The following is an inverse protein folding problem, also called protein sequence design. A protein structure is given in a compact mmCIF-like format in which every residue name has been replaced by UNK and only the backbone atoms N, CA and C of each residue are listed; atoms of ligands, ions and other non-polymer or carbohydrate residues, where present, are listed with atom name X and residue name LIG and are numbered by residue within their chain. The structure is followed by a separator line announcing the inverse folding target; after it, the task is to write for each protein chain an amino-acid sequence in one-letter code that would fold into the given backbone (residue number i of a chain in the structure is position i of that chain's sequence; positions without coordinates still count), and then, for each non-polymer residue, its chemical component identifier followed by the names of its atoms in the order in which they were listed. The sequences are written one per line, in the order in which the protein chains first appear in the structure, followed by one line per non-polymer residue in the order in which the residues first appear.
data_IF_851945697778
#
_entry.id   IF_851945697778
#
_cell.length_a   1.000
_cell.length_b   1.000
_cell.length_c   1.000
_cell.angle_alpha   90.00
_cell.angle_beta   90.00
_cell.angle_gamma   90.00
#
_symmetry.space_group_name_H-M   'P 1'
#
loop_
_entity.id
_entity.type
_entity.pdbx_description
1 polymer ?
#
# COMPACT_ATOMS: atom_id res chain seq x y z
N UNK A 1 -39.07 -68.94 -17.19
CA UNK A 1 -39.72 -67.45 -17.44
C UNK A 1 -39.81 -66.37 -16.93
N UNK A 2 -38.88 -65.60 -17.30
CA UNK A 2 -38.71 -64.12 -17.73
C UNK A 2 -39.58 -63.14 -16.68
N UNK A 3 -38.49 -62.29 -16.74
CA UNK A 3 -38.78 -60.86 -16.57
C UNK A 3 -40.01 -60.22 -15.74
N UNK A 4 -39.57 -59.43 -15.23
CA UNK A 4 -39.01 -57.96 -15.50
C UNK A 4 -38.50 -56.45 -14.16
N UNK A 5 -37.47 -56.26 -14.57
CA UNK A 5 -37.02 -54.82 -14.08
C UNK A 5 -38.06 -54.14 -13.26
N UNK A 6 -37.50 -53.24 -12.24
CA UNK A 6 -37.81 -51.72 -12.07
C UNK A 6 -36.68 -51.53 -10.88
N UNK A 7 -35.50 -51.08 -10.89
CA UNK A 7 -34.47 -50.41 -10.08
C UNK A 7 -34.81 -49.18 -10.78
N UNK A 8 -35.15 -47.82 -9.99
CA UNK A 8 -35.84 -46.47 -10.62
C UNK A 8 -35.09 -45.56 -8.96
N UNK A 9 -34.44 -45.29 -8.06
CA UNK A 9 -34.34 -44.23 -7.48
C UNK A 9 -33.25 -42.78 -8.13
N UNK A 10 -33.98 -41.98 -8.50
CA UNK A 10 -33.17 -41.12 -8.87
C UNK A 10 -32.16 -40.34 -7.92
N UNK A 11 -30.38 -40.27 -8.22
CA UNK A 11 -29.27 -39.65 -7.73
C UNK A 11 -29.95 -37.69 -7.49
N UNK A 12 -29.88 -37.34 -6.66
CA UNK A 12 -29.85 -35.74 -6.62
C UNK A 12 -30.13 -35.08 -5.29
N UNK A 13 -28.99 -35.16 -4.57
CA UNK A 13 -28.70 -33.92 -3.91
C UNK A 13 -27.46 -34.24 -3.34
N UNK A 14 -26.02 -33.03 -3.72
CA UNK A 14 -25.18 -33.33 -2.23
C UNK A 14 -25.12 -32.33 -1.35
N UNK A 15 -25.15 -32.39 -0.20
CA UNK A 15 -25.46 -31.19 0.93
C UNK A 15 -24.86 -29.98 0.19
N UNK A 16 -25.93 -29.10 0.80
CA UNK A 16 -25.49 -27.54 0.14
C UNK A 16 -24.32 -27.11 1.02
N UNK A 17 -23.14 -27.39 0.56
CA UNK A 17 -22.09 -26.56 1.31
C UNK A 17 -21.56 -24.83 0.37
N UNK A 18 -21.98 -23.97 0.38
CA UNK A 18 -22.18 -22.91 0.15
C UNK A 18 -22.76 -21.72 1.31
N UNK A 19 -22.06 -21.51 2.17
CA UNK A 19 -21.98 -19.99 3.22
C UNK A 19 -21.26 -19.87 3.35
N UNK A 20 -20.11 -20.32 4.59
CA UNK A 20 -19.13 -19.77 4.77
C UNK A 20 -17.86 -20.60 4.68
N UNK A 21 -17.06 -20.31 3.27
CA UNK A 21 -15.63 -21.25 3.38
C UNK A 21 -14.85 -19.89 4.10
N UNK A 22 -14.94 -21.06 5.51
CA UNK A 22 -13.92 -19.75 6.49
C UNK A 22 -12.43 -20.07 6.53
N UNK A 23 -11.89 -21.05 5.60
CA UNK A 23 -11.17 -21.10 5.41
C UNK A 23 -10.34 -20.57 4.19
N UNK A 24 -11.33 -20.22 3.17
CA UNK A 24 -11.18 -19.10 2.21
C UNK A 24 -10.86 -17.64 2.77
N UNK A 25 -11.68 -17.84 3.75
CA UNK A 25 -11.73 -16.36 4.31
C UNK A 25 -10.26 -15.89 5.05
N UNK A 26 -9.93 -16.99 5.77
CA UNK A 26 -8.65 -17.24 6.82
C UNK A 26 -7.24 -17.08 5.87
N UNK A 27 -7.28 -17.61 4.40
CA UNK A 27 -6.49 -17.57 3.21
C UNK A 27 -6.48 -16.41 2.69
N UNK A 28 -7.59 -15.69 2.29
CA UNK A 28 -7.75 -14.34 1.76
C UNK A 28 -7.43 -13.11 2.57
N UNK A 29 -7.37 -13.22 4.27
CA UNK A 29 -7.26 -12.32 5.07
C UNK A 29 -5.78 -13.08 5.16
N UNK A 30 -5.31 -13.58 4.88
CA UNK A 30 -3.43 -13.95 5.32
C UNK A 30 -3.00 -14.30 4.37
N UNK A 31 -3.17 -13.59 3.08
CA UNK A 31 -2.54 -12.92 1.63
C UNK A 31 -3.05 -11.75 2.33
N UNK A 32 -3.97 -11.03 2.47
CA UNK A 32 -3.79 -9.47 3.23
C UNK A 32 -3.30 -9.16 3.41
N UNK A 33 -2.89 -9.65 4.55
CA UNK A 33 -1.49 -10.05 5.94
C UNK A 33 -0.63 -10.17 5.04
N UNK A 34 -0.15 -10.99 4.28
CA UNK A 34 1.23 -11.37 3.78
C UNK A 34 1.50 -10.63 3.37
N UNK A 35 0.76 -9.84 2.26
CA UNK A 35 1.35 -8.59 1.11
C UNK A 35 2.01 -7.44 1.61
N UNK A 36 1.81 -7.84 2.70
CA UNK A 36 2.72 -6.21 2.96
C UNK A 36 2.89 -6.81 4.87
N UNK A 37 3.58 -7.50 5.12
CA UNK A 37 3.76 -8.04 6.48
C UNK A 37 5.55 -7.91 6.17
N UNK A 38 6.23 -8.25 5.45
CA UNK A 38 7.32 -8.82 5.33
C UNK A 38 8.49 -7.45 4.00
N UNK A 39 7.83 -7.42 2.62
CA UNK A 39 8.20 -6.44 1.93
C UNK A 39 8.25 -5.27 2.09
N UNK A 40 8.85 -4.56 2.30
CA UNK A 40 8.39 -3.08 2.14
C UNK A 40 8.98 -2.50 1.20
N UNK A 41 7.76 -1.12 0.33
CA UNK A 41 7.69 -0.98 -0.86
C UNK A 41 9.07 0.09 -1.40
N UNK A 42 9.65 0.34 -2.63
CA UNK A 42 10.95 0.81 -2.78
C UNK A 42 10.56 2.45 -2.87
N UNK A 43 8.88 2.86 -2.95
CA UNK A 43 9.02 3.81 -3.02
C UNK A 43 7.98 4.48 -2.10
N UNK A 44 8.40 5.16 -1.01
CA UNK A 44 7.43 6.08 0.17
C UNK A 44 7.58 7.27 0.00
N UNK A 45 6.35 7.49 0.09
CA UNK A 45 5.81 9.02 0.56
C UNK A 45 4.88 8.81 2.41
N UNK A 46 5.72 9.93 2.95
CA UNK A 46 5.26 10.04 4.20
C UNK A 46 4.54 11.41 4.28
N UNK A 47 3.11 11.01 4.58
CA UNK A 47 2.12 11.96 4.53
C UNK A 47 1.55 12.17 6.11
N UNK A 48 0.51 13.05 6.23
CA UNK A 48 -0.12 13.21 7.40
C UNK A 48 -1.55 13.84 7.01
N UNK A 49 -2.63 13.19 7.73
CA UNK A 49 -4.21 14.25 7.25
C UNK A 49 -3.79 15.49 8.07
N UNK A 50 -2.92 15.98 8.63
CA UNK A 50 -2.96 17.80 8.84
C UNK A 50 -2.48 18.20 7.36
N UNK A 51 -2.21 17.63 6.55
CA UNK A 51 -1.83 18.22 5.34
C UNK A 51 -3.29 19.23 4.88
N UNK A 52 -3.30 19.92 4.02
CA UNK A 52 -4.45 20.48 2.98
C UNK A 52 -4.64 19.12 2.32
N UNK A 53 -6.35 18.75 2.25
CA UNK A 53 -6.89 17.75 1.80
C UNK A 53 -6.42 17.69 0.29
N UNK A 54 -6.50 18.62 -0.90
CA UNK A 54 -6.01 18.83 -2.15
C UNK A 54 -4.25 18.23 -2.22
N UNK A 55 -3.29 18.75 -1.37
CA UNK A 55 -2.09 18.44 -1.81
C UNK A 55 -1.97 16.67 -1.49
N UNK A 56 -3.05 16.34 -0.17
CA UNK A 56 -2.84 15.11 0.23
C UNK A 56 -3.27 13.82 -0.83
N UNK A 57 -4.58 14.79 -1.97
CA UNK A 57 -4.80 13.53 -3.08
C UNK A 57 -3.79 13.76 -4.03
N UNK A 58 -3.42 15.07 -4.19
CA UNK A 58 -2.79 15.06 -5.48
C UNK A 58 -1.07 13.87 -5.23
N UNK A 59 -0.68 14.14 -4.15
CA UNK A 59 0.29 13.49 -3.42
C UNK A 59 -0.09 11.95 -3.92
N UNK A 60 -1.04 11.43 -3.04
CA UNK A 60 -1.55 9.81 -3.40
C UNK A 60 -2.16 9.71 -4.69
N UNK A 61 -2.41 10.33 -5.47
CA UNK A 61 -2.50 10.03 -7.11
C UNK A 61 -1.21 10.09 -7.75
N UNK A 62 -0.26 10.97 -7.23
CA UNK A 62 0.74 10.65 -8.05
C UNK A 62 1.80 9.34 -7.68
N UNK A 63 1.95 9.25 -6.29
CA UNK A 63 2.43 8.33 -5.51
C UNK A 63 1.96 6.92 -6.16
N UNK A 64 1.01 6.68 -6.25
CA UNK A 64 -0.02 5.90 -6.93
C UNK A 64 0.38 5.38 -8.79
N UNK A 65 0.39 6.48 -9.27
CA UNK A 65 0.90 6.54 -11.09
C UNK A 65 2.44 6.15 -10.96
N UNK A 66 3.04 6.75 -10.09
CA UNK A 66 4.40 6.31 -9.83
C UNK A 66 4.89 4.62 -9.39
N UNK A 67 3.35 4.22 -8.59
CA UNK A 67 3.65 2.49 -8.43
C UNK A 67 4.57 2.32 -6.71
N UNK A 68 4.35 3.83 -6.18
CA UNK A 68 5.05 3.91 -5.17
C UNK A 68 3.37 3.42 -4.24
N UNK A 69 3.74 3.71 -2.56
CA UNK A 69 2.96 3.56 -1.42
C UNK A 69 2.93 5.09 -0.64
N UNK A 70 1.90 5.89 -0.29
CA UNK A 70 1.45 6.81 0.70
C UNK A 70 1.76 6.11 1.98
N UNK A 71 2.37 6.47 2.87
CA UNK A 71 2.11 5.93 4.40
C UNK A 71 1.59 6.99 5.09
N UNK A 72 0.77 6.52 6.48
CA UNK A 72 0.65 7.78 7.21
C UNK A 72 0.93 7.35 8.63
N UNK A 73 1.60 7.70 9.63
CA UNK A 73 2.37 7.59 11.05
C UNK A 73 1.21 6.18 11.67
N UNK A 74 -0.20 6.86 11.60
CA UNK A 74 -1.49 6.38 12.51
C UNK A 74 -2.57 7.22 12.38
N UNK A 75 -3.44 6.39 12.91
CA UNK A 75 -5.09 7.25 13.10
C UNK A 75 -5.07 8.27 13.69
N UNK A 76 -6.27 9.01 13.22
CA UNK A 76 -6.14 10.65 13.60
C UNK A 76 -6.85 10.24 14.92
N UNK A 77 -6.19 10.88 15.82
CA UNK A 77 -7.00 10.57 17.46
C UNK A 77 -7.25 9.22 17.36
N UNK A 78 -6.77 7.99 17.09
CA UNK A 78 -6.77 6.65 17.61
C UNK A 78 -8.21 6.15 16.62
N UNK A 79 -8.80 6.96 16.30
CA UNK A 79 -9.83 6.48 15.28
C UNK A 79 -9.71 5.78 14.06
N UNK A 80 -9.77 4.63 13.67
CA UNK A 80 -10.05 4.12 12.07
C UNK A 80 -11.43 4.90 11.45
N UNK A 81 -12.24 5.12 12.34
CA UNK A 81 -13.75 6.06 11.58
C UNK A 81 -13.37 7.19 10.86
N UNK A 82 -12.42 7.73 11.73
CA UNK A 82 -11.63 9.09 11.67
C UNK A 82 -11.14 9.06 10.38
N UNK A 83 -10.06 8.65 10.31
CA UNK A 83 -8.87 7.77 9.23
C UNK A 83 -9.99 7.70 7.71
N UNK A 84 -11.13 6.70 8.23
CA UNK A 84 -11.86 6.41 6.66
C UNK A 84 -12.62 8.14 6.34
N UNK A 85 -13.23 8.81 7.49
CA UNK A 85 -13.56 9.62 6.95
C UNK A 85 -13.29 10.82 6.25
N UNK A 86 -11.75 11.41 6.81
CA UNK A 86 -10.72 11.93 6.31
C UNK A 86 -10.23 11.69 5.07
N UNK A 87 -10.03 9.95 4.90
CA UNK A 87 -9.34 9.88 2.99
C UNK A 87 -10.80 10.11 2.07
N UNK A 88 -11.91 9.64 2.91
CA UNK A 88 -13.20 9.96 1.89
C UNK A 88 -13.19 11.05 1.15
N UNK A 89 -12.99 12.30 2.30
CA UNK A 89 -13.08 13.42 1.91
C UNK A 89 -11.92 14.19 0.84
N UNK A 90 -10.79 13.53 1.16
CA UNK A 90 -9.68 13.45 0.12
C UNK A 90 -10.09 13.18 -1.42
N UNK A 91 -10.91 11.68 -1.14
CA UNK A 91 -11.07 10.77 -2.47
C UNK A 91 -12.12 11.12 -3.29
N UNK A 92 -12.98 12.12 -2.93
CA UNK A 92 -14.28 12.86 -3.36
C UNK A 92 -14.87 12.14 -4.21
N UNK A 93 -15.52 12.42 -5.06
CA UNK A 93 -16.60 11.84 -5.94
C UNK A 93 -15.61 10.88 -6.70
N UNK A 94 -15.64 9.36 -6.59
CA UNK A 94 -15.28 8.54 -7.27
C UNK A 94 -13.89 7.67 -7.31
N UNK A 95 -12.74 8.57 -6.40
CA UNK A 95 -11.41 8.31 -6.40
C UNK A 95 -11.58 7.35 -5.52
N UNK A 96 -10.37 6.53 -5.57
CA UNK A 96 -9.77 5.36 -4.42
C UNK A 96 -8.53 5.61 -4.18
N UNK A 97 -7.84 5.91 -2.77
CA UNK A 97 -6.56 6.23 -2.12
C UNK A 97 -6.05 4.78 -1.56
N UNK A 98 -6.12 3.68 -2.89
CA UNK A 98 -5.35 2.86 -2.40
C UNK A 98 -4.33 2.28 -2.37
N UNK A 99 -3.68 3.82 -2.81
CA UNK A 99 -1.75 3.24 -2.44
C UNK A 99 -1.39 4.11 -1.23
N UNK A 100 -2.88 4.75 0.25
CA UNK A 100 -2.23 5.18 1.52
C UNK A 100 -2.84 4.05 2.44
N UNK A 101 -1.38 3.92 3.15
CA UNK A 101 -1.44 2.88 3.76
C UNK A 101 -0.78 3.72 5.78
N UNK A 102 -1.21 2.77 6.67
CA UNK A 102 -0.41 3.24 7.96
C UNK A 102 0.28 2.12 7.89
N UNK A 103 1.62 2.61 8.26
CA UNK A 103 3.08 1.72 8.99
C UNK A 103 3.48 3.10 10.14
N UNK A 104 3.41 2.30 11.23
CA UNK A 104 4.15 3.87 11.81
C UNK A 104 6.04 2.75 11.84
N UNK A 105 5.67 1.43 11.71
CA UNK A 105 7.19 1.24 11.67
C UNK A 105 8.03 1.95 10.51
N UNK A 106 7.83 2.54 9.16
CA UNK A 106 8.07 2.85 8.07
C UNK A 106 8.79 4.53 8.61
N UNK A 107 7.98 4.74 9.49
CA UNK A 107 8.40 6.14 9.99
C UNK A 107 9.32 5.82 11.02
N UNK A 108 9.32 5.23 12.03
CA UNK A 108 10.60 4.85 12.60
C UNK A 108 11.81 4.31 11.96
N UNK A 109 11.76 3.81 10.76
CA UNK A 109 12.82 3.13 10.31
C UNK A 109 13.30 4.09 9.35
N UNK A 110 12.76 4.97 9.02
CA UNK A 110 13.38 6.18 7.77
C UNK A 110 13.87 7.32 8.75
N UNK A 111 13.15 7.61 10.41
CA UNK A 111 13.52 8.60 11.06
C UNK A 111 12.99 10.17 10.52
N UNK A 112 11.40 9.55 10.04
CA UNK A 112 10.67 10.84 9.26
C UNK A 112 9.71 11.71 10.54
N UNK A 113 10.42 12.20 10.60
CA UNK A 113 9.54 13.20 11.93
C UNK A 113 8.75 14.46 11.24
N UNK A 114 9.14 15.20 9.76
CA UNK A 114 8.34 16.19 8.94
C UNK A 114 7.78 15.33 8.17
N UNK A 115 6.55 15.59 7.44
CA UNK A 115 5.64 15.62 6.44
C UNK A 115 5.27 16.19 5.21
N UNK A 116 5.22 16.86 4.12
CA UNK A 116 5.88 15.49 3.13
C UNK A 116 7.17 15.04 3.30
N UNK A 117 7.57 13.76 3.69
CA UNK A 117 8.76 13.18 3.29
C UNK A 117 8.24 12.03 1.83
N UNK A 118 9.61 12.09 0.94
CA UNK A 118 9.88 11.24 0.25
C UNK A 118 11.07 10.39 0.49
N UNK A 119 11.03 9.18 0.19
CA UNK A 119 11.86 7.91 0.16
C UNK A 119 12.22 7.17 -0.94
N UNK A 120 13.39 6.97 -1.68
CA UNK A 120 13.23 5.59 -2.72
C UNK A 120 14.46 4.98 -1.61
N UNK A 121 14.65 3.46 -1.54
CA UNK A 121 14.97 2.74 -1.50
C UNK A 121 15.91 1.97 -2.53
N UNK A 122 17.36 1.82 -2.60
CA UNK A 122 18.24 1.08 -3.80
C UNK A 122 17.47 -0.83 -3.97
N UNK A 123 16.97 -0.97 -2.54
CA UNK A 123 16.25 -2.60 -2.30
C UNK A 123 15.40 -2.78 -2.35
N UNK A 124 14.14 -3.69 -2.14
CA UNK A 124 13.43 -3.99 -1.18
C UNK A 124 13.86 -4.11 0.59
N UNK A 125 13.39 -4.64 1.19
CA UNK A 125 13.59 -4.65 2.33
C UNK A 125 12.96 -5.19 3.58
N UNK A 126 13.16 -6.06 4.49
CA UNK A 126 12.11 -6.31 5.56
C UNK A 126 12.03 -5.18 6.67
N UNK A 127 10.94 -5.33 6.70
CA UNK A 127 10.13 -4.12 8.19
C UNK A 127 9.84 -5.18 9.53
N UNK A 128 11.06 -4.77 10.69
CA UNK A 128 11.29 -5.73 11.71
C UNK A 128 10.03 -5.79 13.02
N UNK A 129 9.56 -6.58 13.45
CA UNK A 129 8.57 -6.44 14.25
C UNK A 129 9.24 -6.49 15.85
N UNK A 130 9.47 -5.81 17.00
CA UNK A 130 9.75 -6.09 17.91
C UNK A 130 9.90 -4.73 18.40
N UNK A 131 9.76 -4.64 19.87
CA UNK A 131 9.65 -3.22 20.59
C UNK A 131 10.88 -2.72 20.48
N UNK A 132 12.04 -3.78 20.87
CA UNK A 132 13.50 -3.20 20.84
C UNK A 132 14.35 -3.30 19.43
N UNK A 133 13.32 -3.95 18.25
CA UNK A 133 14.12 -3.88 17.51
C UNK A 133 14.06 -2.70 16.05
N UNK A 134 15.70 -2.71 15.97
CA UNK A 134 15.79 -1.50 14.92
C UNK A 134 15.58 -1.74 13.10
N UNK A 135 15.17 -1.75 12.16
CA UNK A 135 15.04 -1.98 10.68
C UNK A 135 16.44 -1.49 10.62
N UNK A 136 16.58 -2.30 9.64
CA UNK A 136 18.32 -2.11 9.27
C UNK A 136 17.71 -1.68 7.56
N UNK A 137 17.85 -0.02 7.37
CA UNK A 137 17.03 0.30 6.31
C UNK A 137 18.58 0.11 4.75
N UNK A 138 17.95 -0.05 3.71
CA UNK A 138 18.81 -0.39 2.68
C UNK A 138 19.22 1.26 1.76
N UNK A 139 20.47 1.12 1.65
CA UNK A 139 20.99 2.89 0.89
C UNK A 139 19.74 3.31 -0.08
N UNK A 140 19.52 4.65 0.58
CA UNK A 140 18.54 5.50 0.18
C UNK A 140 18.34 6.51 -0.20
N UNK A 141 17.86 7.30 -0.73
CA UNK A 141 17.36 8.17 -1.21
C UNK A 141 16.09 9.21 -0.43
N UNK A 142 16.54 10.31 0.33
CA UNK A 142 15.36 10.98 1.33
C UNK A 142 15.31 12.45 0.57
N UNK A 143 14.15 13.02 0.25
CA UNK A 143 13.55 14.40 0.54
C UNK A 143 12.45 14.72 1.39
N UNK A 144 12.56 15.84 2.27
CA UNK A 144 11.44 16.51 3.14
C UNK A 144 11.25 17.49 2.08
N UNK A 145 10.15 18.39 2.46
CA UNK A 145 10.08 19.42 2.39
C UNK A 145 8.40 19.81 1.29
N UNK A 146 8.05 21.10 1.20
CA UNK A 146 6.84 21.07 0.39
C UNK A 146 7.30 20.94 -1.44
N UNK A 147 7.22 19.86 -1.40
CA UNK A 147 7.68 19.71 -2.95
C UNK A 147 6.75 18.28 -4.15
N UNK A 148 6.91 18.31 -5.24
CA UNK A 148 5.89 17.38 -5.70
C UNK A 148 6.53 15.93 -5.95
N UNK A 149 5.76 15.08 -6.48
CA UNK A 149 6.27 13.74 -6.52
C UNK A 149 7.47 13.60 -7.66
N UNK A 150 7.01 13.76 -8.41
CA UNK A 150 7.69 14.51 -9.79
C UNK A 150 9.15 15.06 -9.81
N UNK A 151 9.27 16.13 -9.01
CA UNK A 151 10.43 17.07 -8.57
C UNK A 151 11.12 15.98 -7.24
N UNK A 152 10.58 15.40 -6.40
CA UNK A 152 11.37 14.49 -5.74
C UNK A 152 11.68 13.32 -6.53
N UNK A 153 11.15 12.41 -7.71
CA UNK A 153 11.87 11.16 -8.13
C UNK A 153 12.55 11.92 -9.42
N UNK A 154 12.71 13.31 -10.30
CA UNK A 154 13.53 14.16 -10.90
C UNK A 154 14.68 13.86 -10.10
N UNK A 155 14.92 14.92 -8.70
CA UNK A 155 15.53 15.04 -8.09
C UNK A 155 16.71 14.02 -7.23
N UNK A 156 15.98 12.85 -6.92
CA UNK A 156 16.67 11.49 -6.89
C UNK A 156 17.52 11.10 -8.28
N UNK A 157 16.61 10.86 -9.31
CA UNK A 157 17.10 10.12 -10.59
C UNK A 157 18.84 10.95 -10.87
N UNK A 158 18.49 12.16 -10.71
CA UNK A 158 19.47 13.03 -11.28
C UNK A 158 20.83 13.40 -10.30
N UNK A 159 20.64 12.98 -9.53
CA UNK A 159 21.52 13.28 -7.78
C UNK A 159 22.51 12.33 -7.87
N UNK A 160 22.28 11.01 -8.67
CA UNK A 160 23.20 9.86 -8.56
C UNK A 160 23.56 9.42 -7.07
N UNK A 161 21.96 9.02 -6.32
CA UNK A 161 22.41 8.40 -5.65
C UNK A 161 21.77 7.06 -5.00
N UNK A 162 21.37 6.72 -4.05
CA UNK A 162 21.35 4.66 -3.92
C UNK A 162 20.20 4.54 -4.14
N UNK A 163 18.99 5.83 -4.30
CA UNK A 163 17.87 5.51 -4.89
C UNK A 163 17.80 5.73 -6.17
N UNK A 164 18.83 6.29 -6.96
CA UNK A 164 18.72 6.78 -8.07
C UNK A 164 17.97 6.49 -9.84
N UNK A 165 18.77 5.04 -9.55
CA UNK A 165 17.85 4.31 -10.70
C UNK A 165 16.40 3.92 -10.50
N UNK A 166 16.03 3.17 -9.28
CA UNK A 166 15.12 3.09 -8.88
C UNK A 166 13.95 4.42 -9.04
N UNK A 167 14.33 5.36 -8.53
CA UNK A 167 13.71 6.82 -8.73
C UNK A 167 13.41 6.80 -10.24
N UNK A 168 14.41 7.16 -11.35
CA UNK A 168 14.07 7.13 -12.59
C UNK A 168 13.15 6.07 -12.98
N UNK A 169 13.21 4.73 -12.88
CA UNK A 169 11.76 4.09 -12.72
C UNK A 169 10.35 4.48 -12.77
N UNK A 170 10.38 5.17 -11.38
CA UNK A 170 9.46 5.38 -11.08
C UNK A 170 8.57 6.68 -11.48
N UNK A 171 9.77 7.75 -11.86
CA UNK A 171 9.66 8.87 -12.60
C UNK A 171 9.56 8.54 -14.01
N UNK A 172 9.71 7.57 -14.68
CA UNK A 172 9.50 6.78 -16.24
C UNK A 172 7.96 6.66 -16.23
N UNK A 173 7.69 5.83 -14.75
CA UNK A 173 6.07 5.10 -14.63
C UNK A 173 5.13 6.61 -14.84
N UNK A 174 5.72 7.57 -14.01
CA UNK A 174 4.85 8.63 -13.74
C UNK A 174 4.53 9.50 -14.84
N UNK A 175 5.58 9.88 -15.25
CA UNK A 175 5.28 10.73 -16.48
C UNK A 175 4.45 9.54 -17.93
N UNK A 176 4.62 8.24 -18.10
CA UNK A 176 3.80 8.13 -18.73
C UNK A 176 2.11 7.80 -18.62
N UNK A 177 2.11 8.22 -17.47
CA UNK A 177 0.40 8.26 -16.66
C UNK A 177 -0.37 9.19 -16.52
N UNK A 178 1.00 10.51 -17.30
CA UNK A 178 0.20 11.74 -17.56
C UNK A 178 -0.52 12.07 -18.35
N UNK A 179 -1.67 12.41 -18.57
CA UNK A 179 -2.34 12.56 -19.80
C UNK A 179 -2.03 13.39 -21.32
#
# INVERSE_FOLDING_TARGET
MAWFYAAEWPTFAPPLTDVFDFDKMVADAGTMASDGLGEAPRFIAFASLSMPPAALRTMADDVARAGGVVVLRGLPGGSAKTLTAALAKVAGDGGKLDAVGIDPRLFRAFEVEAVPTYVVTSSDFDLCDGFDCRTEVPPHDRMSGNVSVSYALETFAQGGGPGALLASQHLARLQRSDP
#
